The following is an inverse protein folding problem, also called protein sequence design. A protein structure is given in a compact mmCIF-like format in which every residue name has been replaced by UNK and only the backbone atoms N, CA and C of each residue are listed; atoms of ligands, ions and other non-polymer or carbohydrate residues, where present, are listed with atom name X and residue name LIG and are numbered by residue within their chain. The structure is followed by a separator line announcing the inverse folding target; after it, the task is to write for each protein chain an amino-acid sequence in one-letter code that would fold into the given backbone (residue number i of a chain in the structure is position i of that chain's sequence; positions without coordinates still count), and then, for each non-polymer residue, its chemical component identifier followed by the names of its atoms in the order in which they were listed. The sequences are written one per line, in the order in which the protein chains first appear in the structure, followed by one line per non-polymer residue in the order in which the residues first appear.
data_IF_174403067668
#
_entry.id   IF_174403067668
#
_cell.length_a   1.000
_cell.length_b   1.000
_cell.length_c   1.000
_cell.angle_alpha   90.00
_cell.angle_beta   90.00
_cell.angle_gamma   90.00
#
_symmetry.space_group_name_H-M   'P 1'
#
loop_
_entity.id
_entity.type
_entity.pdbx_description
1 polymer ?
#
# COMPACT_ATOMS: atom_id res chain seq x y z
N UNK A 1 24.92 10.31 -10.38
CA UNK A 1 23.59 10.54 -9.49
C UNK A 1 23.96 10.19 -8.25
N UNK A 2 24.24 10.64 -7.09
CA UNK A 2 24.53 9.53 -5.35
C UNK A 2 22.87 9.68 -5.07
N UNK A 3 22.22 8.33 -5.28
CA UNK A 3 20.68 7.94 -4.82
C UNK A 3 20.86 8.57 -2.99
N UNK A 4 19.56 8.99 -3.01
CA UNK A 4 19.54 8.94 -1.39
C UNK A 4 20.10 7.78 -0.64
N UNK A 5 19.89 6.62 -1.07
CA UNK A 5 20.28 5.24 -0.23
C UNK A 5 21.37 4.78 -1.55
N UNK A 6 22.23 4.57 -0.51
CA UNK A 6 23.38 3.51 -0.90
C UNK A 6 23.74 2.26 -0.43
N UNK A 7 23.53 1.40 -0.16
CA UNK A 7 22.65 0.39 -1.63
C UNK A 7 21.57 1.09 -0.82
N UNK A 8 20.95 0.27 -2.53
CA UNK A 8 19.05 0.46 -2.02
C UNK A 8 18.47 -0.74 -1.18
N UNK A 9 17.23 -0.21 -0.46
CA UNK A 9 16.50 -1.30 0.01
C UNK A 9 15.88 -2.65 -0.32
N UNK A 10 15.77 -3.33 -0.03
CA UNK A 10 15.55 -4.76 -0.32
C UNK A 10 13.41 -4.50 -0.11
N UNK A 11 12.99 -5.68 -0.90
CA UNK A 11 11.66 -5.67 0.14
C UNK A 11 11.11 -5.55 1.02
N UNK A 12 12.34 -6.90 1.62
CA UNK A 12 12.13 -6.90 3.17
C UNK A 12 12.38 -5.15 3.97
N UNK A 13 13.40 -4.88 3.81
CA UNK A 13 13.76 -3.38 4.61
C UNK A 13 12.87 -2.67 4.17
N UNK A 14 11.91 -2.27 2.90
CA UNK A 14 11.44 -1.54 2.63
C UNK A 14 9.72 -1.70 3.38
N UNK A 15 9.64 -3.09 3.67
CA UNK A 15 8.04 -3.18 4.58
C UNK A 15 8.65 -2.91 6.06
N UNK A 16 10.16 -3.48 6.38
CA UNK A 16 10.22 -3.41 7.96
C UNK A 16 10.19 -1.69 8.63
N UNK A 17 10.88 -0.55 7.51
CA UNK A 17 10.64 1.03 7.58
C UNK A 17 9.04 1.12 7.53
N UNK A 18 8.15 1.13 6.12
CA UNK A 18 7.52 0.89 6.51
C UNK A 18 6.29 0.91 7.52
N UNK A 19 6.38 -0.27 8.18
CA UNK A 19 5.63 -0.66 8.90
C UNK A 19 6.12 0.17 10.77
N UNK A 20 7.45 0.57 10.82
CA UNK A 20 7.58 0.84 11.61
C UNK A 20 7.09 2.54 11.50
N UNK A 21 7.22 3.28 10.43
CA UNK A 21 6.60 4.52 10.20
C UNK A 21 5.53 5.04 10.10
N UNK A 22 4.34 3.69 9.79
CA UNK A 22 3.11 3.42 10.16
C UNK A 22 2.58 3.28 11.27
N UNK A 23 3.76 2.69 12.40
CA UNK A 23 3.41 2.73 13.82
C UNK A 23 3.61 4.05 14.25
N UNK A 24 4.21 4.48 14.31
CA UNK A 24 5.44 5.74 14.69
C UNK A 24 4.20 7.05 14.71
N UNK A 25 3.47 6.91 13.12
CA UNK A 25 2.09 8.02 12.98
C UNK A 25 0.88 7.46 13.40
N UNK A 26 0.49 5.98 13.35
CA UNK A 26 -0.67 5.99 13.52
C UNK A 26 -1.20 5.36 15.18
N UNK A 27 0.19 4.68 15.79
CA UNK A 27 -0.24 4.11 17.13
C UNK A 27 0.87 4.46 18.27
N UNK A 28 0.83 6.28 18.19
CA UNK A 28 2.31 6.15 18.97
C UNK A 28 2.62 5.83 20.56
N UNK A 29 1.40 5.42 21.31
CA UNK A 29 1.35 5.04 22.91
C UNK A 29 2.42 3.74 22.67
N UNK A 30 2.33 2.75 21.46
CA UNK A 30 2.91 1.48 20.82
C UNK A 30 3.91 1.53 20.74
N UNK A 31 4.73 2.72 20.11
CA UNK A 31 5.81 2.69 19.35
C UNK A 31 7.16 3.35 20.51
N UNK A 32 8.37 2.91 20.08
CA UNK A 32 9.01 2.29 19.02
C UNK A 32 8.75 0.95 19.75
N UNK A 33 8.54 -0.44 18.31
CA UNK A 33 7.95 -1.39 18.55
C UNK A 33 8.74 -2.52 18.65
N UNK A 34 8.59 -3.58 20.02
CA UNK A 34 9.09 -4.53 19.88
C UNK A 34 9.58 -5.41 18.71
N UNK A 35 10.23 -6.20 18.71
CA UNK A 35 10.04 -7.36 17.47
C UNK A 35 9.01 -8.24 17.04
N UNK A 36 8.46 -8.41 18.18
CA UNK A 36 7.01 -9.02 18.19
C UNK A 36 5.75 -8.17 16.96
N UNK A 37 6.15 -6.98 17.62
CA UNK A 37 4.67 -6.18 17.24
C UNK A 37 5.32 -5.74 16.24
N UNK A 38 6.63 -5.88 15.45
CA UNK A 38 7.06 -5.17 13.94
C UNK A 38 7.08 -6.35 13.58
N UNK A 39 7.10 -7.64 13.90
CA UNK A 39 6.23 -8.70 13.04
C UNK A 39 5.37 -8.73 12.49
N UNK A 40 4.20 -8.89 13.01
CA UNK A 40 2.56 -8.35 13.32
C UNK A 40 2.52 -7.83 12.15
N UNK A 41 3.14 -6.45 12.32
CA UNK A 41 3.06 -5.57 11.67
C UNK A 41 3.22 -5.40 9.79
N UNK A 42 4.65 -6.65 9.98
CA UNK A 42 4.67 -6.70 8.73
C UNK A 42 4.30 -7.42 7.84
N UNK A 43 3.37 -8.50 8.86
CA UNK A 43 2.56 -9.50 8.42
C UNK A 43 1.11 -9.35 8.29
N UNK A 44 0.44 -7.86 8.56
CA UNK A 44 -0.68 -7.40 8.42
C UNK A 44 -1.52 -7.80 7.08
N UNK A 45 -2.95 -8.19 7.00
CA UNK A 45 -3.44 -8.94 6.14
C UNK A 45 -4.13 -7.36 4.98
N UNK A 46 -3.47 -6.22 5.94
CA UNK A 46 -4.84 -5.44 5.29
C UNK A 46 -3.18 -4.13 5.13
N UNK A 47 -3.60 -3.30 4.06
CA UNK A 47 -2.63 -2.50 4.30
C UNK A 47 -1.55 -2.76 3.94
N UNK A 48 -1.25 -3.91 3.20
CA UNK A 48 -0.09 -4.71 2.69
C UNK A 48 0.14 -4.90 1.24
N UNK A 49 0.78 -4.68 0.07
CA UNK A 49 0.71 -4.88 -1.08
C UNK A 49 2.24 -5.91 -1.55
N UNK A 50 2.58 -6.39 -1.90
CA UNK A 50 1.75 -8.09 -1.01
C UNK A 50 1.48 -8.14 0.04
N UNK A 51 0.70 -8.69 0.51
CA UNK A 51 0.92 -9.68 1.96
C UNK A 51 1.93 -10.66 1.62
N UNK A 52 2.60 -10.04 2.91
CA UNK A 52 3.94 -11.36 3.79
C UNK A 52 3.87 -12.54 4.43
N UNK A 53 4.57 -13.19 4.56
CA UNK A 53 4.14 -13.89 5.79
C UNK A 53 5.70 -14.19 6.22
N UNK A 54 6.64 -13.20 6.43
CA UNK A 54 8.25 -13.29 7.10
C UNK A 54 8.21 -14.34 8.41
N UNK A 55 9.36 -14.43 8.70
CA UNK A 55 9.60 -15.42 10.06
C UNK A 55 10.65 -13.97 10.60
N UNK A 56 10.44 -15.06 12.57
CA UNK A 56 10.86 -13.58 13.33
C UNK A 56 12.57 -13.57 12.49
N UNK A 57 12.92 -14.51 12.52
CA UNK A 57 14.42 -14.72 12.48
C UNK A 57 15.07 -13.54 11.40
N UNK A 58 13.94 -13.76 10.19
CA UNK A 58 14.27 -13.42 9.01
C UNK A 58 13.79 -11.15 8.70
N UNK A 59 12.73 -11.01 10.19
CA UNK A 59 12.75 -9.71 10.15
C UNK A 59 13.72 -9.19 11.57
N UNK A 60 14.69 -10.03 12.15
CA UNK A 60 15.50 -9.74 13.06
C UNK A 60 17.07 -9.76 12.56
N UNK A 61 16.83 -10.78 11.25
CA UNK A 61 18.28 -10.20 10.75
C UNK A 61 18.06 -9.14 9.66
N UNK A 62 17.03 -8.70 9.39
CA UNK A 62 16.76 -6.90 8.61
C UNK A 62 16.86 -6.17 9.47
N UNK A 63 16.79 -6.30 10.50
CA UNK A 63 16.69 -5.05 11.89
C UNK A 63 18.36 -4.87 12.04
N UNK A 64 19.33 -5.43 11.92
CA UNK A 64 20.22 -5.56 11.81
C UNK A 64 21.82 -5.05 10.76
N UNK A 65 20.85 -5.46 10.03
CA UNK A 65 21.26 -4.70 8.56
C UNK A 65 21.11 -3.31 8.56
N UNK A 66 19.59 -2.89 8.90
CA UNK A 66 19.20 -1.55 8.42
C UNK A 66 20.05 -0.33 9.91
N UNK A 67 20.17 -1.25 11.18
CA UNK A 67 20.51 -0.93 12.38
C UNK A 67 22.00 -0.35 11.83
N UNK A 68 23.48 -1.35 11.47
CA UNK A 68 24.36 -0.86 10.68
C UNK A 68 24.27 0.04 9.92
N UNK A 69 23.57 0.24 8.93
CA UNK A 69 22.92 1.53 7.92
C UNK A 69 22.08 2.60 8.62
N UNK A 70 22.17 2.57 10.25
CA UNK A 70 21.72 3.76 10.55
C UNK A 70 20.17 4.01 9.98
N UNK A 71 19.36 2.98 9.39
CA UNK A 71 18.22 3.09 9.36
C UNK A 71 17.17 3.03 10.33
N UNK A 72 17.78 2.26 11.39
CA UNK A 72 17.38 1.69 12.80
C UNK A 72 17.94 1.85 13.80
N UNK A 73 17.34 2.92 15.04
CA UNK A 73 17.34 2.77 16.25
C UNK A 73 17.48 1.35 16.85
N UNK A 74 18.22 1.44 18.06
CA UNK A 74 17.74 0.16 18.66
C UNK A 74 17.71 0.69 20.53
N UNK A 75 16.83 1.02 21.11
CA UNK A 75 16.86 0.91 22.16
C UNK A 75 16.57 -0.50 22.98
N UNK A 76 17.69 -0.92 23.97
CA UNK A 76 18.09 -2.16 24.87
C UNK A 76 17.90 -1.99 26.25
N UNK A 77 16.34 -1.92 25.71
CA UNK A 77 15.60 -1.72 27.81
C UNK A 77 15.04 -3.11 28.37
N UNK A 78 15.54 -3.19 29.65
CA UNK A 78 15.27 -4.05 30.30
C UNK A 78 14.55 -5.44 30.12
N UNK A 79 13.33 -5.68 29.81
CA UNK A 79 12.36 -6.09 29.46
C UNK A 79 12.26 -6.73 27.78
N UNK A 80 12.74 -5.80 26.98
CA UNK A 80 12.97 -6.60 25.72
C UNK A 80 13.28 -4.98 24.42
N UNK A 81 13.96 -5.56 23.82
CA UNK A 81 15.11 -4.64 22.34
C UNK A 81 13.41 -4.12 22.19
N UNK A 82 13.57 -2.72 21.68
CA UNK A 82 12.39 -1.73 20.68
C UNK A 82 13.57 -1.23 19.47
N UNK A 83 12.40 -1.04 18.77
CA UNK A 83 13.12 -0.39 17.21
C UNK A 83 11.96 1.03 16.78
N UNK A 84 13.18 1.86 16.53
CA UNK A 84 12.90 3.42 16.11
C UNK A 84 13.22 3.61 14.57
N UNK A 85 12.67 3.57 13.73
CA UNK A 85 13.29 3.97 12.65
C UNK A 85 13.84 5.56 12.36
N UNK A 86 14.98 5.70 11.62
CA UNK A 86 15.62 6.71 11.15
C UNK A 86 15.47 7.38 10.09
N UNK A 87 15.15 6.65 9.35
CA UNK A 87 14.89 6.90 7.49
C UNK A 87 14.26 7.96 7.10
N UNK A 88 13.32 8.46 8.07
CA UNK A 88 13.14 10.28 7.59
C UNK A 88 14.02 11.46 8.15
N UNK A 89 14.70 10.92 8.75
CA UNK A 89 16.17 12.39 9.24
C UNK A 89 16.84 12.03 8.07
N UNK A 90 17.23 10.67 7.80
CA UNK A 90 18.26 10.13 6.83
C UNK A 90 17.66 10.77 5.56
N UNK A 91 16.69 10.80 5.30
CA UNK A 91 15.76 11.79 3.77
C UNK A 91 15.90 13.06 3.86
N UNK A 92 15.60 14.16 5.41
CA UNK A 92 14.93 14.85 5.47
C UNK A 92 13.37 14.97 5.31
N UNK A 93 12.52 14.33 6.02
CA UNK A 93 11.43 14.11 5.42
C UNK A 93 10.14 14.56 6.80
N UNK A 94 9.16 15.30 5.95
CA UNK A 94 8.26 16.20 7.08
C UNK A 94 7.42 15.28 7.05
N UNK A 95 6.42 15.19 8.17
CA UNK A 95 5.43 14.62 8.45
C UNK A 95 4.03 14.29 7.22
N UNK A 96 4.22 14.86 6.37
CA UNK A 96 3.78 14.74 4.88
C UNK A 96 3.82 13.80 4.13
N UNK A 97 5.59 13.98 4.26
CA UNK A 97 6.33 12.95 3.19
C UNK A 97 6.27 11.76 3.60
N UNK A 98 6.79 11.71 5.09
CA UNK A 98 6.42 10.29 5.87
C UNK A 98 5.77 9.88 5.25
N UNK A 99 4.21 10.47 5.72
CA UNK A 99 3.22 9.88 5.27
C UNK A 99 2.63 9.15 4.21
N UNK A 100 3.22 9.96 3.11
CA UNK A 100 3.87 9.32 1.16
C UNK A 100 4.24 8.14 1.29
N UNK A 101 5.31 8.23 1.57
CA UNK A 101 6.37 7.67 1.34
C UNK A 101 6.36 5.43 2.12
N UNK A 102 5.76 6.47 3.01
CA UNK A 102 5.26 5.28 4.31
C UNK A 102 4.01 3.67 3.51
N UNK A 103 2.93 5.08 3.50
CA UNK A 103 2.00 4.19 2.17
C UNK A 103 2.90 3.35 0.86
N UNK A 104 3.73 4.31 0.04
CA UNK A 104 4.24 3.20 -0.86
C UNK A 104 5.06 2.38 -0.39
N UNK A 105 6.03 2.21 0.24
CA UNK A 105 6.79 1.20 0.52
C UNK A 105 5.68 -0.10 1.08
N UNK A 106 4.69 0.21 1.27
CA UNK A 106 4.29 -0.80 2.18
C UNK A 106 3.20 -0.98 1.43
N UNK A 107 2.73 -0.33 -0.35
CA UNK A 107 1.81 -1.09 -0.91
C UNK A 107 1.92 -0.81 -2.52
N UNK A 108 3.56 0.22 -2.84
CA UNK A 108 3.63 -0.05 -4.13
C UNK A 108 3.34 1.46 -5.12
N UNK A 109 3.06 1.54 -6.10
CA UNK A 109 2.62 2.63 -6.52
C UNK A 109 1.30 2.98 -6.70
N UNK A 110 1.00 3.96 -6.13
CA UNK A 110 -0.44 4.71 -5.99
C UNK A 110 -1.02 5.87 -6.78
N UNK A 111 -2.15 6.16 -6.91
CA UNK A 111 -3.05 7.19 -7.56
C UNK A 111 -2.29 8.40 -6.12
N UNK A 112 -3.20 9.48 -6.94
CA UNK A 112 -3.77 10.66 -6.07
C UNK A 112 -5.15 10.31 -5.02
N UNK A 113 -5.94 9.93 -5.24
CA UNK A 113 -6.98 9.47 -4.45
C UNK A 113 -6.82 8.07 -3.97
N UNK A 114 -6.08 7.45 -3.81
CA UNK A 114 -5.34 6.29 -3.12
C UNK A 114 -4.48 6.75 -2.19
N UNK A 115 -3.78 8.23 -2.71
CA UNK A 115 -2.66 8.01 -1.24
C UNK A 115 -3.89 9.18 -0.18
N UNK A 116 -4.73 9.76 -0.72
CA UNK A 116 -5.50 10.68 0.08
C UNK A 116 -6.06 10.00 1.26
N UNK A 117 -7.02 8.78 0.81
CA UNK A 117 -8.11 7.96 1.76
C UNK A 117 -6.29 7.24 2.25
N UNK A 118 -5.69 6.49 1.86
CA UNK A 118 -4.29 5.16 2.55
C UNK A 118 -4.38 6.52 3.49
N UNK A 119 -3.48 7.83 3.72
CA UNK A 119 -2.94 8.67 4.43
C UNK A 119 -3.43 9.26 5.55
N UNK A 120 -5.17 9.30 5.54
CA UNK A 120 -5.41 9.56 5.99
C UNK A 120 -5.42 9.38 7.73
N UNK A 121 -4.93 8.44 8.10
CA UNK A 121 -4.49 8.38 9.91
C UNK A 121 -3.55 9.00 9.89
N UNK A 122 -2.32 8.60 8.92
CA UNK A 122 -1.26 9.29 9.28
C UNK A 122 -1.00 10.47 9.55
N UNK A 123 -1.41 11.47 8.41
CA UNK A 123 -1.44 12.47 8.11
C UNK A 123 -2.50 13.08 7.40
N UNK A 124 -3.70 14.28 7.63
CA UNK A 124 -4.63 15.05 6.82
C UNK A 124 -4.29 15.87 5.79
N UNK A 125 -4.34 15.78 4.59
CA UNK A 125 -3.92 15.95 3.58
C UNK A 125 -5.06 17.28 2.91
N UNK A 126 -6.36 17.02 3.18
CA UNK A 126 -7.70 17.75 2.96
C UNK A 126 -7.99 17.68 1.49
N UNK A 127 -7.25 17.74 0.49
CA UNK A 127 -7.57 17.41 -0.55
C UNK A 127 -6.62 16.16 -1.75
N UNK A 128 -6.42 16.01 -2.53
CA UNK A 128 -6.07 15.80 -3.65
C UNK A 128 -4.75 16.34 -4.30
N UNK A 129 -4.93 18.04 -4.39
CA UNK A 129 -4.48 18.81 -4.68
C UNK A 129 -3.36 18.88 -4.11
N UNK A 130 -3.33 19.37 -2.62
CA UNK A 130 -2.94 19.35 -1.93
C UNK A 130 -1.64 18.22 -1.89
N UNK A 131 -1.72 17.06 -2.56
CA UNK A 131 -0.86 15.42 -1.90
C UNK A 131 -0.25 16.14 -3.33
N UNK A 132 -1.00 16.30 -4.33
CA UNK A 132 -0.12 16.92 -5.58
C UNK A 132 1.06 18.00 -5.57
N UNK A 133 0.75 19.04 -5.19
CA UNK A 133 1.23 20.16 -5.37
C UNK A 133 2.48 19.45 -4.38
N UNK A 134 2.73 18.91 -3.23
CA UNK A 134 3.66 18.22 -2.43
C UNK A 134 4.63 17.28 -2.87
N UNK A 135 3.86 16.51 -3.87
CA UNK A 135 5.08 15.42 -4.13
C UNK A 135 5.59 16.05 -5.97
N UNK A 136 4.85 16.99 -6.23
CA UNK A 136 5.88 17.67 -7.19
C UNK A 136 6.81 18.46 -6.63
N UNK A 137 6.59 18.77 -5.59
CA UNK A 137 8.04 19.68 -4.82
C UNK A 137 8.65 18.43 -4.81
N UNK A 138 8.07 17.46 -4.02
CA UNK A 138 9.19 15.99 -3.57
C UNK A 138 9.91 15.41 -5.15
N UNK A 139 9.52 15.49 -6.08
CA UNK A 139 9.76 14.67 -7.41
C UNK A 139 10.77 15.63 -8.22
N UNK A 140 11.32 17.22 -7.52
CA UNK A 140 11.83 17.89 -8.34
C UNK A 140 13.39 18.16 -7.64
N UNK A 141 13.43 17.46 -6.33
CA UNK A 141 14.26 17.94 -5.62
C UNK A 141 16.00 16.81 -5.94
N UNK A 142 17.23 17.61 -5.51
CA UNK A 142 18.28 17.16 -6.26
C UNK A 142 18.55 15.44 -6.54
N UNK A 143 18.34 14.83 -5.09
CA UNK A 143 18.11 13.49 -4.53
C UNK A 143 16.52 13.24 -4.57
N UNK A 144 15.60 13.00 -5.57
CA UNK A 144 14.33 12.79 -5.38
C UNK A 144 14.25 11.54 -4.19
N UNK A 145 13.29 10.92 -3.87
CA UNK A 145 13.04 9.98 -3.01
C UNK A 145 11.57 9.51 -3.57
N UNK A 146 10.79 10.61 -4.86
CA UNK A 146 9.31 9.87 -5.09
C UNK A 146 10.15 10.26 -6.56
N UNK A 147 8.88 9.72 -7.51
CA UNK A 147 8.74 9.76 -8.66
C UNK A 147 7.49 9.89 -9.33
N UNK A 148 7.15 10.21 -10.29
CA UNK A 148 5.78 10.41 -11.06
C UNK A 148 5.81 9.49 -11.94
N UNK A 149 4.89 8.57 -11.80
CA UNK A 149 4.44 7.34 -13.20
C UNK A 149 3.39 7.81 -13.82
N UNK A 150 4.01 8.31 -14.89
CA UNK A 150 2.60 8.95 -16.30
C UNK A 150 1.91 7.80 -16.24
N UNK A 151 0.19 7.90 -16.44
CA UNK A 151 -0.98 6.61 -16.92
C UNK A 151 -0.36 6.01 -18.29
N UNK A 152 -0.65 4.82 -18.32
CA UNK A 152 -0.43 3.94 -19.69
C UNK A 152 -1.64 3.99 -19.87
N UNK A 153 -1.98 3.68 -21.39
CA UNK A 153 -2.86 3.51 -21.96
C UNK A 153 -4.34 2.52 -21.13
N UNK A 154 -5.56 2.92 -20.89
CA UNK A 154 -6.48 2.51 -20.08
C UNK A 154 -6.54 2.79 -19.11
N UNK A 155 -5.49 3.24 -18.55
CA UNK A 155 -5.33 4.17 -16.53
C UNK A 155 -5.66 5.29 -16.85
N UNK A 156 -6.89 5.14 -15.59
CA UNK A 156 -7.67 7.12 -15.63
C UNK A 156 -6.66 7.75 -14.88
N UNK A 157 -5.59 7.30 -14.02
CA UNK A 157 -5.12 8.39 -13.08
C UNK A 157 -3.59 8.03 -13.28
N UNK A 158 -2.64 9.00 -13.46
CA UNK A 158 -1.51 8.75 -13.07
C UNK A 158 -0.84 8.00 -11.70
N UNK A 159 0.33 7.28 -11.65
CA UNK A 159 0.68 6.78 -10.60
C UNK A 159 2.05 7.45 -9.89
N UNK A 160 1.95 7.15 -8.61
CA UNK A 160 3.22 7.72 -7.55
C UNK A 160 4.05 6.90 -7.04
N UNK A 161 5.04 6.37 -6.80
CA UNK A 161 6.08 5.77 -6.31
C UNK A 161 7.76 5.99 -5.77
N UNK A 162 7.92 5.48 -4.73
CA UNK A 162 9.58 5.80 -3.55
C UNK A 162 10.25 5.47 -4.80
N UNK A 163 11.59 5.95 -4.94
CA UNK A 163 12.98 5.59 -4.97
C UNK A 163 14.27 5.04 -4.17
N UNK A 164 13.60 4.59 -3.09
CA UNK A 164 14.39 3.95 -2.14
C UNK A 164 14.91 2.90 -2.59
N UNK A 165 13.76 2.08 -3.00
CA UNK A 165 13.98 0.62 -3.37
C UNK A 165 14.55 0.56 -4.86
N UNK A 166 15.25 1.01 -5.55
CA UNK A 166 15.27 1.19 -7.18
C UNK A 166 13.98 1.90 -7.40
N UNK A 167 14.64 2.17 -9.09
CA UNK A 167 13.23 2.42 -10.21
C UNK A 167 12.06 1.60 -10.27
N UNK A 168 11.06 1.50 -10.22
CA UNK A 168 10.03 0.39 -10.63
C UNK A 168 10.25 0.57 -12.27
N UNK A 169 9.76 -1.07 -12.22
CA UNK A 169 10.10 -1.55 -13.91
C UNK A 169 8.75 -1.26 -14.00
N UNK A 170 8.56 -0.09 -15.19
CA UNK A 170 7.54 0.52 -16.06
C UNK A 170 6.48 -0.85 -16.61
N UNK A 171 7.49 -1.84 -17.26
CA UNK A 171 6.90 -2.45 -18.67
C UNK A 171 5.92 -3.41 -17.06
N UNK A 172 7.07 -3.96 -16.41
CA UNK A 172 5.87 -5.36 -15.42
C UNK A 172 5.04 -4.05 -15.15
N UNK A 173 4.87 -2.69 -14.53
CA UNK A 173 3.85 -2.26 -14.12
C UNK A 173 2.37 -2.21 -15.10
N UNK A 174 3.51 -2.08 -16.11
CA UNK A 174 2.17 -2.02 -17.50
C UNK A 174 1.43 -3.29 -17.69
N UNK A 175 2.42 -4.73 -17.74
CA UNK A 175 1.76 -6.02 -17.71
C UNK A 175 0.76 -6.38 -16.54
N UNK A 176 1.19 -5.96 -15.27
CA UNK A 176 0.02 -6.40 -13.96
C UNK A 176 -0.99 -5.73 -14.38
N UNK A 177 -0.71 -4.49 -14.92
CA UNK A 177 -2.29 -3.39 -14.85
C UNK A 177 -3.16 -4.24 -15.92
N UNK A 178 -2.62 -4.52 -17.21
CA UNK A 178 -3.41 -4.73 -18.31
C UNK A 178 -4.64 -6.64 -17.81
N UNK A 179 -3.50 -7.73 -16.86
CA UNK A 179 -3.54 -8.35 -16.54
C UNK A 179 -4.94 -8.48 -15.56
N UNK A 180 -5.12 -7.41 -14.79
CA UNK A 180 -5.73 -7.04 -13.51
C UNK A 180 -7.18 -6.23 -14.42
N UNK A 181 -7.09 -5.71 -15.73
CA UNK A 181 -7.90 -5.27 -16.17
C UNK A 181 -8.92 -6.45 -17.05
N UNK A 182 -8.15 -7.12 -17.89
CA UNK A 182 -8.85 -8.34 -18.31
C UNK A 182 -9.46 -9.32 -17.43
N UNK A 183 -9.38 -9.48 -16.14
CA UNK A 183 -9.69 -10.44 -15.01
C UNK A 183 -11.06 -9.95 -14.82
N UNK A 184 -10.85 -8.08 -14.54
CA UNK A 184 -12.42 -7.53 -14.23
C UNK A 184 -12.93 -7.81 -15.20
N UNK A 185 -12.68 -7.52 -16.51
CA UNK A 185 -13.28 -8.02 -17.42
C UNK A 185 -14.36 -9.15 -17.66
N UNK A 186 -13.37 -10.00 -17.86
CA UNK A 186 -14.07 -11.59 -17.66
C UNK A 186 -15.29 -11.67 -16.21
N UNK A 187 -14.44 -11.37 -15.33
CA UNK A 187 -15.46 -11.44 -13.93
C UNK A 187 -16.56 -10.86 -13.89
N UNK A 188 -17.14 -9.32 -14.61
CA UNK A 188 -18.13 -8.38 -15.01
C UNK A 188 -18.90 -9.05 -15.62
N UNK A 189 -18.30 -9.63 -16.65
CA UNK A 189 -19.24 -10.48 -18.30
C UNK A 189 -19.82 -11.29 -17.68
N UNK A 190 -18.81 -12.22 -16.91
CA UNK A 190 -20.09 -13.66 -16.09
C UNK A 190 -20.92 -13.00 -14.95
N UNK A 191 -20.31 -12.53 -14.16
CA UNK A 191 -21.96 -11.60 -13.19
C UNK A 191 -22.76 -11.31 -14.05
N UNK A 192 -22.76 -10.15 -15.01
CA UNK A 192 -23.85 -10.18 -16.10
C UNK A 192 -24.78 -10.64 -16.71
N UNK A 193 -24.00 -12.12 -16.75
CA UNK A 193 -24.50 -13.33 -17.82
C UNK A 193 -25.18 -14.09 -16.50
N UNK A 194 -24.99 -14.06 -15.15
CA UNK A 194 -25.42 -14.73 -14.35
C UNK A 194 -26.49 -13.96 -13.36
N UNK A 195 -26.32 -12.65 -13.82
CA UNK A 195 -27.44 -11.94 -13.13
C UNK A 195 -28.96 -12.20 -13.96
N UNK A 196 -28.45 -11.61 -15.45
CA UNK A 196 -29.56 -11.58 -16.62
C UNK A 196 -30.55 -13.37 -16.33
N UNK A 197 -29.24 -14.57 -16.29
CA UNK A 197 -29.92 -15.81 -15.97
C UNK A 197 -31.29 -16.16 -14.57
N UNK A 198 -30.78 -15.09 -13.50
CA UNK A 198 -31.47 -15.21 -12.37
C UNK A 198 -32.55 -14.43 -12.51
N UNK A 199 -32.36 -13.30 -13.06
CA UNK A 199 -33.63 -12.64 -13.38
C UNK A 199 -34.72 -13.11 -14.28
N UNK A 200 -34.17 -14.19 -15.01
CA UNK A 200 -34.83 -14.55 -16.50
C UNK A 200 -35.95 -15.75 -15.03
N UNK A 201 -34.82 -16.61 -14.40
CA UNK A 201 -35.57 -17.45 -13.01
C UNK A 201 -36.53 -16.91 -12.12
N UNK A 202 -36.22 -15.88 -12.12
CA UNK A 202 -36.64 -14.70 -10.90
C UNK A 202 -38.26 -14.71 -11.38
N UNK A 203 -38.59 -13.95 -12.95
CA UNK A 203 -39.63 -13.82 -13.81
C UNK A 203 -40.39 -15.39 -13.64
N UNK A 204 -39.66 -16.24 -14.42
CA UNK A 204 -40.74 -17.20 -14.30
C UNK A 204 -41.14 -17.59 -13.01
N UNK A 205 -40.42 -17.76 -11.96
CA UNK A 205 -40.78 -18.39 -10.67
C UNK A 205 -41.89 -17.76 -9.97
N UNK A 206 -41.87 -16.19 -10.43
CA UNK A 206 -43.32 -15.31 -10.07
C UNK A 206 -44.32 -15.59 -11.13
N UNK A 207 -43.61 -16.02 -11.89
CA UNK A 207 -45.26 -16.18 -12.70
C UNK A 207 -45.86 -17.49 -12.16
N UNK A 208 -45.03 -18.77 -12.00
CA UNK A 208 -45.85 -19.62 -11.30
C UNK A 208 -46.68 -19.82 -10.44
N UNK A 209 -45.82 -18.44 -9.47
CA UNK A 209 -46.24 -18.29 -8.50
C UNK A 209 -47.66 -18.08 -8.17
N UNK A 210 -47.70 -16.92 -9.07
CA UNK A 210 -48.91 -16.70 -9.72
C UNK A 210 -49.87 -17.14 -10.02
N UNK A 211 -49.39 -18.38 -10.79
CA UNK A 211 -51.03 -19.20 -11.26
C UNK A 211 -51.42 -20.34 -10.40
N UNK A 212 -50.26 -20.51 -9.65
CA UNK A 212 -50.81 -21.24 -8.20
C UNK A 212 -51.54 -20.58 -7.04
N UNK A 213 -51.42 -19.39 -7.07
CA UNK A 213 -52.19 -18.25 -5.86
C UNK A 213 -53.59 -18.42 -6.68
N UNK A 214 -53.89 -17.52 -8.26
CA UNK A 214 -54.92 -18.00 -8.72
C UNK A 214 -55.24 -19.18 -8.67
N UNK A 215 -55.61 -20.62 -8.88
CA UNK A 215 -56.19 -21.88 -8.75
C UNK A 215 -56.36 -22.04 -7.22
N UNK A 216 -55.57 -21.25 -6.02
CA UNK A 216 -55.87 -21.65 -4.43
C UNK A 216 -57.18 -20.74 -4.38
N UNK A 217 -57.66 -19.84 -4.95
CA UNK A 217 -58.87 -19.46 -4.63
C UNK A 217 -59.79 -19.41 -5.55
N UNK A 218 -59.79 -20.84 -6.51
CA UNK A 218 -61.10 -21.68 -7.12
C UNK A 218 -61.07 -22.58 -5.91
#
# INVERSE_FOLDING_TARGET
MEFPLDPLLTPIEARVLGALMEKQLTTPDAYPLTLNSLLLACNQKTSREPVSHYESGEVQRCINELQERKLVEVDWGARAARYDQRLTRVVSLDKAAQALLCVMMLRGPQTLSELLTRTQRMFDFGSTQAIEEKLQHLCVKTHPAFMHIPRLAGQREDRYMHLLSGAPDLEALAAQTHNRSERNDDGRTQLEERVTLLENQLAELQAQVARLLEKSAE
#
